data_IF_512676408893
#
_entry.id   IF_512676408893
#
_cell.length_a   1.000
_cell.length_b   1.000
_cell.length_c   1.000
_cell.angle_alpha   90.00
_cell.angle_beta   90.00
_cell.angle_gamma   90.00
#
_symmetry.space_group_name_H-M   'P 1'
#
loop_
_entity.id
_entity.type
_entity.pdbx_description
1 polymer ?
#
# COMPACT_ATOMS: atom_id res chain seq x y z
N UNK A 1 22.44 -35.79 2.58
CA UNK A 1 21.35 -35.83 1.76
C UNK A 1 20.55 -34.85 1.56
N UNK A 2 19.31 -35.24 2.93
CA UNK A 2 18.53 -34.10 2.98
C UNK A 2 18.71 -33.03 3.52
N UNK A 3 20.49 -32.51 4.54
CA UNK A 3 20.26 -30.92 4.91
C UNK A 3 20.90 -29.86 3.91
N UNK A 4 21.52 -30.82 2.38
CA UNK A 4 21.75 -30.21 1.58
C UNK A 4 20.70 -29.99 0.58
N UNK A 5 19.69 -30.61 0.68
CA UNK A 5 18.33 -30.19 -0.24
C UNK A 5 17.74 -28.87 0.20
N UNK A 6 17.98 -29.23 2.02
CA UNK A 6 17.00 -27.80 2.44
C UNK A 6 17.51 -26.35 2.22
N UNK A 7 19.18 -26.84 2.30
CA UNK A 7 20.01 -25.57 2.63
C UNK A 7 19.55 -24.91 1.11
N UNK A 8 19.63 -25.68 -0.01
CA UNK A 8 19.21 -24.94 -1.29
C UNK A 8 17.83 -24.45 -1.63
N UNK A 9 17.18 -24.82 -0.54
CA UNK A 9 15.61 -24.34 -0.95
C UNK A 9 15.87 -22.99 -0.20
N UNK A 10 16.22 -22.74 1.05
CA UNK A 10 16.46 -21.87 1.62
C UNK A 10 17.42 -20.78 1.19
N UNK A 11 18.09 -20.90 -0.03
CA UNK A 11 18.95 -20.04 -0.71
C UNK A 11 20.39 -19.92 -0.13
N UNK A 12 20.76 -20.47 0.41
CA UNK A 12 21.74 -20.37 1.93
C UNK A 12 23.14 -21.59 0.77
N UNK A 13 24.38 -21.23 1.15
CA UNK A 13 25.31 -22.20 0.96
C UNK A 13 26.07 -23.25 2.14
N UNK A 14 26.66 -24.13 1.91
CA UNK A 14 26.66 -25.39 2.94
C UNK A 14 27.46 -24.79 3.88
N UNK A 15 27.92 -23.04 3.95
CA UNK A 15 28.68 -22.35 4.50
C UNK A 15 27.57 -21.46 5.75
N UNK A 16 26.61 -21.26 5.42
CA UNK A 16 25.20 -20.48 5.95
C UNK A 16 25.30 -19.18 5.53
N UNK A 17 26.10 -19.08 4.34
CA UNK A 17 26.19 -17.75 3.40
C UNK A 17 25.09 -17.83 2.33
N UNK A 18 24.33 -16.76 2.34
CA UNK A 18 23.19 -16.53 1.64
C UNK A 18 23.75 -16.61 -0.36
N UNK A 19 23.21 -17.55 -1.00
CA UNK A 19 23.44 -17.94 -2.33
C UNK A 19 22.95 -16.46 -2.98
N UNK A 20 23.02 -16.64 -4.05
CA UNK A 20 22.85 -14.85 -5.18
C UNK A 20 21.05 -14.87 -5.64
N UNK A 21 20.70 -15.92 -5.35
CA UNK A 21 19.30 -15.72 -5.18
C UNK A 21 18.73 -15.69 -4.18
N UNK A 22 19.23 -16.51 -2.98
CA UNK A 22 18.86 -16.24 -2.16
C UNK A 22 18.77 -14.42 -1.58
N UNK A 23 20.01 -13.81 -1.64
CA UNK A 23 20.28 -12.29 -1.59
C UNK A 23 18.77 -11.41 -2.66
N UNK A 24 18.93 -12.15 -3.80
CA UNK A 24 17.89 -11.31 -4.57
C UNK A 24 16.37 -11.11 -3.88
N UNK A 25 15.84 -13.21 -3.55
CA UNK A 25 14.72 -12.46 -2.75
C UNK A 25 14.44 -11.87 -1.42
N UNK A 26 15.56 -11.87 -0.91
CA UNK A 26 15.59 -10.86 0.44
C UNK A 26 15.14 -9.56 0.23
N UNK A 27 16.22 -9.09 -1.13
CA UNK A 27 16.52 -7.95 -1.31
C UNK A 27 14.54 -7.53 -2.06
N UNK A 28 13.98 -8.09 -2.66
CA UNK A 28 13.01 -7.81 -3.01
C UNK A 28 11.73 -7.83 -2.05
N UNK A 29 11.77 -8.62 -1.16
CA UNK A 29 11.37 -8.40 0.38
C UNK A 29 11.72 -7.20 0.95
N UNK A 30 12.92 -6.44 1.37
CA UNK A 30 12.93 -5.55 1.52
C UNK A 30 12.62 -4.58 0.93
N UNK A 31 12.20 -4.47 -0.15
CA UNK A 31 12.24 -3.58 -1.62
C UNK A 31 10.54 -3.06 -1.45
N UNK A 32 9.62 -4.59 -0.99
CA UNK A 32 8.33 -4.79 -1.51
C UNK A 32 7.91 -4.22 0.39
N UNK A 33 8.53 -4.42 1.71
CA UNK A 33 8.17 -4.01 2.58
C UNK A 33 8.47 -2.57 2.80
N UNK A 34 10.01 -2.42 2.66
CA UNK A 34 9.90 -0.84 2.92
C UNK A 34 8.74 0.56 1.83
N UNK A 35 8.50 -0.29 0.55
CA UNK A 35 7.37 0.69 -0.20
C UNK A 35 6.45 0.57 0.14
N UNK A 36 5.68 -0.45 0.56
CA UNK A 36 4.19 -0.27 1.32
C UNK A 36 4.52 0.29 2.40
N UNK A 37 5.36 0.39 3.50
CA UNK A 37 5.35 1.48 4.69
C UNK A 37 5.59 2.50 4.32
N UNK A 38 6.50 3.00 3.18
CA UNK A 38 6.69 4.49 3.26
C UNK A 38 5.19 5.13 2.20
N UNK A 39 4.81 4.12 1.21
CA UNK A 39 3.19 4.50 0.85
C UNK A 39 2.08 4.75 1.39
N UNK A 40 2.28 3.63 2.31
CA UNK A 40 0.53 4.12 3.18
C UNK A 40 1.16 4.99 4.67
N UNK A 41 2.38 4.82 5.12
CA UNK A 41 2.80 5.93 5.89
C UNK A 41 2.55 6.96 5.74
N UNK A 42 3.44 7.34 4.23
CA UNK A 42 2.40 9.06 3.40
C UNK A 42 1.18 9.21 3.25
N UNK A 43 0.53 8.80 3.13
CA UNK A 43 -1.01 8.67 2.86
C UNK A 43 -1.68 9.09 4.32
N UNK A 44 -1.31 8.20 5.07
CA UNK A 44 -1.46 8.81 6.66
C UNK A 44 -0.69 10.30 7.05
N UNK A 45 0.76 10.40 6.72
CA UNK A 45 1.02 12.11 6.76
C UNK A 45 0.30 12.82 5.72
N UNK A 46 -0.60 12.82 4.74
CA UNK A 46 -0.92 13.93 3.89
C UNK A 46 -1.78 14.01 4.54
N UNK A 47 -3.12 12.57 5.02
CA UNK A 47 -4.43 13.26 5.35
C UNK A 47 -4.32 13.99 6.71
N UNK A 48 -3.39 13.62 7.75
CA UNK A 48 -3.30 14.41 9.30
C UNK A 48 -2.83 15.50 8.84
N UNK A 49 -2.08 15.73 7.87
CA UNK A 49 -1.34 16.99 7.95
C UNK A 49 -2.48 17.92 7.27
N UNK A 50 -3.16 17.32 5.91
CA UNK A 50 -4.23 18.71 5.57
C UNK A 50 -4.95 18.63 6.63
N UNK A 51 -5.55 17.79 7.81
CA UNK A 51 -6.65 18.01 8.84
C UNK A 51 -5.63 19.03 9.89
N UNK A 52 -4.67 19.02 9.65
CA UNK A 52 -3.83 19.97 10.88
C UNK A 52 -3.61 21.39 9.56
N UNK A 53 -3.16 20.96 8.51
CA UNK A 53 -3.40 22.54 7.60
C UNK A 53 -4.38 23.49 7.68
N UNK A 54 -6.04 22.88 7.44
CA UNK A 54 -7.08 23.44 7.41
C UNK A 54 -7.40 23.88 8.49
N UNK A 55 -7.20 23.04 10.13
CA UNK A 55 -7.38 23.68 11.52
C UNK A 55 -6.85 24.98 11.36
N UNK A 56 -5.14 24.94 11.45
CA UNK A 56 -4.40 26.27 11.35
C UNK A 56 -4.58 27.72 10.91
N UNK A 57 -5.37 27.17 9.04
CA UNK A 57 -6.10 27.94 8.04
C UNK A 57 -7.27 28.58 9.00
N UNK A 58 -8.21 27.94 9.82
CA UNK A 58 -9.32 28.54 10.06
C UNK A 58 -9.17 29.09 11.29
N UNK A 59 -8.45 29.01 12.39
CA UNK A 59 -8.20 29.39 13.41
C UNK A 59 -6.99 30.24 13.70
N UNK A 60 -6.57 31.13 12.35
CA UNK A 60 -5.57 32.08 12.42
C UNK A 60 -5.80 33.09 12.94
N UNK A 61 -6.92 33.38 12.95
CA UNK A 61 -7.53 34.47 14.12
C UNK A 61 -7.59 34.08 15.49
N UNK A 62 -7.37 33.13 16.36
CA UNK A 62 -7.40 32.36 17.05
C UNK A 62 -6.41 32.70 17.70
N UNK A 63 -6.00 32.47 19.63
CA UNK A 63 -5.37 32.26 20.11
C UNK A 63 -4.25 31.25 20.16
N UNK A 64 -3.27 31.12 20.50
CA UNK A 64 -2.41 29.60 20.18
C UNK A 64 -3.03 28.84 21.34
N UNK A 65 -3.26 29.47 22.51
CA UNK A 65 -3.84 28.19 23.45
C UNK A 65 -5.23 27.22 22.71
N UNK A 66 -6.09 28.18 21.96
CA UNK A 66 -7.07 27.57 21.00
C UNK A 66 -6.69 27.06 20.10
N UNK A 67 -5.79 27.41 19.37
CA UNK A 67 -5.21 26.20 18.43
C UNK A 67 -4.73 24.94 18.81
N UNK A 68 -3.84 25.21 19.61
CA UNK A 68 -3.52 24.13 20.49
C UNK A 68 -4.55 22.95 20.87
N UNK A 69 -5.19 23.46 21.35
CA UNK A 69 -6.90 22.89 22.25
C UNK A 69 -7.33 21.62 21.19
N UNK A 70 -6.90 22.65 19.61
CA UNK A 70 -8.20 21.72 18.63
C UNK A 70 -6.81 20.74 18.10
N UNK A 71 -5.51 21.25 17.76
CA UNK A 71 -4.39 20.30 17.49
C UNK A 71 -4.37 19.35 18.77
N UNK A 72 -4.35 18.83 19.71
CA UNK A 72 -4.10 18.04 20.71
C UNK A 72 -4.94 16.68 19.99
N UNK A 73 -6.34 16.66 20.01
CA UNK A 73 -7.10 15.70 19.55
C UNK A 73 -6.80 15.00 18.50
N UNK A 74 -6.40 15.94 17.77
CA UNK A 74 -5.87 14.93 16.11
C UNK A 74 -4.46 14.65 16.17
N UNK A 75 -3.50 14.94 17.04
CA UNK A 75 -2.44 14.08 17.05
C UNK A 75 -2.73 12.66 18.36
N UNK A 76 -3.61 12.95 18.60
CA UNK A 76 -3.89 11.85 19.86
C UNK A 76 -5.26 10.87 19.63
N UNK A 77 -5.66 11.66 18.13
CA UNK A 77 -6.50 10.14 17.47
C UNK A 77 -5.49 9.69 16.54
N UNK A 78 -4.68 10.39 15.84
CA UNK A 78 -3.88 9.47 15.17
C UNK A 78 -2.35 8.71 15.70
N UNK A 79 -2.19 8.96 17.14
CA UNK A 79 -1.43 8.13 17.95
C UNK A 79 -2.39 6.79 17.86
N UNK A 80 -3.67 6.97 18.40
CA UNK A 80 -4.39 5.69 18.98
C UNK A 80 -4.70 4.94 17.92
N UNK A 81 -4.85 5.57 16.60
CA UNK A 81 -4.87 4.87 15.39
C UNK A 81 -3.46 3.67 15.14
N UNK A 82 -2.13 4.44 15.31
CA UNK A 82 -0.90 3.45 15.00
C UNK A 82 -0.86 2.65 16.83
N UNK A 83 -1.33 2.22 17.26
CA UNK A 83 -1.22 2.03 18.52
C UNK A 83 -2.11 0.96 18.52
N UNK A 84 -3.44 0.75 17.79
CA UNK A 84 -4.96 -0.01 18.08
C UNK A 84 -4.22 -0.58 16.33
N UNK A 85 -3.90 -0.45 15.28
CA UNK A 85 -3.03 -0.99 13.97
C UNK A 85 -1.74 -1.98 14.67
N UNK A 86 -0.99 -1.70 15.42
CA UNK A 86 -0.15 -2.68 16.24
C UNK A 86 -0.58 -3.62 17.29
N UNK A 87 -1.80 -3.10 17.77
CA UNK A 87 -2.68 -4.63 18.47
C UNK A 87 -3.29 -5.77 17.73
N UNK A 88 -4.24 -4.98 16.49
CA UNK A 88 -4.96 -5.49 15.63
C UNK A 88 -3.60 -6.70 14.75
N UNK A 89 -2.38 -6.06 14.57
CA UNK A 89 -1.72 -6.79 13.73
C UNK A 89 -1.06 -8.00 15.00
N UNK A 90 -1.01 -8.26 16.25
CA UNK A 90 -0.50 -8.95 17.47
C UNK A 90 -1.48 -9.56 17.51
N UNK A 91 -2.97 -9.35 17.41
CA UNK A 91 -4.26 -10.19 17.61
C UNK A 91 -4.19 -11.11 16.25
N UNK A 92 -4.17 -10.52 15.29
CA UNK A 92 -4.41 -11.58 13.75
C UNK A 92 -2.91 -12.60 13.97
N UNK A 93 -1.76 -12.24 14.11
CA UNK A 93 -1.08 -13.42 14.86
C UNK A 93 -1.19 -14.34 15.72
N UNK A 94 -2.01 -13.93 16.97
CA UNK A 94 -2.19 -14.61 17.69
C UNK A 94 -3.30 -15.86 17.27
N UNK A 95 -4.39 -15.36 17.00
CA UNK A 95 -5.28 -16.23 15.76
C UNK A 95 -4.40 -17.21 14.98
N UNK A 96 -3.51 -16.80 14.35
CA UNK A 96 -2.45 -17.97 13.17
C UNK A 96 -2.49 -18.92 14.15
N UNK A 97 -1.47 -18.47 15.40
CA UNK A 97 -0.84 -19.46 16.34
C UNK A 97 -1.78 -20.65 17.13
N UNK A 98 -3.25 -20.02 16.97
CA UNK A 98 -4.18 -20.54 17.67
C UNK A 98 -4.61 -22.18 16.71
N UNK A 99 -4.54 -21.80 15.39
CA UNK A 99 -4.98 -22.71 14.31
C UNK A 99 -4.06 -23.04 13.51
N UNK A 100 -3.03 -24.23 13.95
CA UNK A 100 -1.86 -24.43 13.70
C UNK A 100 -2.20 -25.67 12.02
N UNK A 101 -3.28 -26.21 12.22
CA UNK A 101 -4.09 -27.26 11.07
C UNK A 101 -4.80 -26.64 9.71
N UNK A 102 -4.77 -25.11 9.77
CA UNK A 102 -4.69 -24.48 8.58
C UNK A 102 -4.65 -22.96 8.51
N UNK A 103 -3.09 -23.65 8.80
CA UNK A 103 -2.07 -22.06 8.61
C UNK A 103 -2.36 -21.37 7.61
N UNK A 104 -1.86 -22.43 6.49
CA UNK A 104 -1.29 -22.41 5.17
C UNK A 104 -2.85 -21.68 4.20
N UNK A 105 -4.20 -22.04 4.56
CA UNK A 105 -5.49 -21.87 4.00
C UNK A 105 -6.00 -20.52 4.87
N UNK A 106 -5.77 -19.96 5.74
CA UNK A 106 -5.57 -18.55 6.13
C UNK A 106 -4.67 -17.95 5.13
N UNK A 107 -3.50 -17.69 5.76
CA UNK A 107 -2.37 -17.19 4.62
C UNK A 107 -2.91 -17.15 3.50
N UNK A 108 -3.25 -18.24 2.33
CA UNK A 108 -3.54 -18.23 1.10
C UNK A 108 -4.93 -17.29 1.06
N UNK A 109 -6.11 -17.57 2.17
CA UNK A 109 -7.32 -16.69 2.04
C UNK A 109 -6.83 -14.75 1.97
N UNK A 110 -5.56 -14.54 3.42
CA UNK A 110 -5.65 -13.27 3.23
C UNK A 110 -4.76 -12.91 2.46
N UNK A 111 -3.85 -13.17 1.75
CA UNK A 111 -3.38 -13.15 0.57
C UNK A 111 -4.18 -13.21 -0.54
N UNK A 112 -5.12 -13.76 -0.62
CA UNK A 112 -6.31 -13.04 -1.76
C UNK A 112 -6.87 -11.90 -1.56
N UNK A 113 -7.51 -11.74 -0.26
CA UNK A 113 -7.90 -10.63 0.30
C UNK A 113 -7.14 -9.39 0.17
N UNK A 114 -5.82 -9.29 0.26
CA UNK A 114 -4.90 -8.86 -0.20
C UNK A 114 -4.36 -8.39 -1.26
N UNK A 115 -4.48 -9.41 -2.56
CA UNK A 115 -4.65 -9.21 -3.79
C UNK A 115 -5.65 -8.28 -4.55
N UNK A 116 -7.29 -8.34 -3.69
CA UNK A 116 -8.18 -7.78 -3.96
C UNK A 116 -8.32 -6.69 -3.61
N UNK A 117 -7.66 -6.10 -2.57
CA UNK A 117 -7.64 -4.76 -1.91
C UNK A 117 -6.69 -4.16 -2.72
N UNK A 118 -5.48 -4.69 -2.82
CA UNK A 118 -4.27 -4.05 -3.37
C UNK A 118 -4.46 -3.63 -5.24
N UNK A 119 -5.52 -4.67 -6.30
CA UNK A 119 -6.18 -4.37 -6.90
C UNK A 119 -6.96 -3.00 -7.25
N UNK A 120 -8.08 -3.30 -6.22
CA UNK A 120 -8.81 -2.04 -6.33
C UNK A 120 -8.24 -0.59 -5.62
N UNK A 121 -6.81 -0.39 -5.04
CA UNK A 121 -6.26 0.20 -4.47
C UNK A 121 -5.59 1.33 -5.76
N UNK A 122 -4.88 0.48 -6.24
CA UNK A 122 -3.64 0.79 -7.70
C UNK A 122 -4.69 1.42 -8.55
N UNK A 123 -5.77 1.02 -9.13
CA UNK A 123 -6.87 1.66 -9.63
C UNK A 123 -7.13 2.97 -10.05
N UNK A 124 -7.95 2.86 -8.17
CA UNK A 124 -8.35 4.02 -7.67
C UNK A 124 -7.41 5.05 -7.48
N UNK A 125 -6.07 4.77 -6.97
CA UNK A 125 -4.98 5.51 -7.21
C UNK A 125 -4.59 6.27 -8.23
N UNK A 126 -4.10 5.63 -9.93
CA UNK A 126 -4.41 6.14 -10.85
C UNK A 126 -5.29 7.38 -10.93
N UNK A 127 -6.70 6.79 -10.48
CA UNK A 127 -8.16 7.70 -10.96
C UNK A 127 -8.00 9.05 -10.11
N UNK A 128 -6.89 9.00 -9.19
CA UNK A 128 -6.98 10.05 -8.43
C UNK A 128 -5.42 10.65 -8.10
N UNK A 129 -4.74 10.47 -9.41
CA UNK A 129 -3.07 10.90 -9.38
C UNK A 129 -3.33 12.65 -10.11
N UNK A 130 -4.51 12.98 -10.60
CA UNK A 130 -4.57 14.52 -10.66
C UNK A 130 -4.95 15.10 -9.29
N UNK A 131 -4.08 15.91 -8.86
CA UNK A 131 -3.77 17.16 -7.53
C UNK A 131 -5.19 17.75 -7.32
N UNK A 132 -5.99 17.94 -8.45
CA UNK A 132 -6.95 19.21 -7.72
C UNK A 132 -8.43 18.04 -7.39
N UNK A 133 -8.36 16.27 -7.84
CA UNK A 133 -9.15 15.30 -7.65
C UNK A 133 -8.88 15.30 -5.92
N UNK A 134 -7.49 15.03 -5.44
CA UNK A 134 -7.03 14.85 -4.32
C UNK A 134 -7.63 16.12 -3.28
N UNK A 135 -7.01 17.66 -3.78
CA UNK A 135 -7.54 18.48 -2.90
C UNK A 135 -9.32 18.67 -3.01
N UNK A 136 -10.05 18.43 -3.90
CA UNK A 136 -11.37 17.62 -3.75
C UNK A 136 -12.14 17.04 -2.57
N UNK A 137 -11.14 15.75 -2.77
CA UNK A 137 -11.23 14.36 -1.74
C UNK A 137 -11.26 15.14 -0.52
N UNK A 138 -9.60 15.08 -0.16
CA UNK A 138 -9.44 16.00 1.42
C UNK A 138 -10.83 16.91 1.81
N UNK A 139 -10.54 18.31 0.92
CA UNK A 139 -11.64 19.68 1.13
C UNK A 139 -13.11 18.46 1.95
N UNK A 140 -13.66 17.78 1.38
CA UNK A 140 -15.00 17.34 1.17
C UNK A 140 -14.98 16.05 2.78
N UNK A 141 -13.82 15.54 3.12
CA UNK A 141 -13.46 14.52 4.10
C UNK A 141 -13.40 15.73 5.73
N UNK A 142 -12.52 16.49 5.33
CA UNK A 142 -12.00 17.47 6.71
C UNK A 142 -13.39 18.82 6.87
N UNK A 143 -13.93 19.48 5.71
CA UNK A 143 -14.64 20.08 5.55
C UNK A 143 -16.34 20.01 6.27
N UNK A 144 -16.50 18.66 6.18
CA UNK A 144 -17.88 18.02 7.27
C UNK A 144 -17.16 18.16 8.32
N UNK A 145 -16.41 17.67 8.99
CA UNK A 145 -15.86 17.47 10.74
C UNK A 145 -15.63 18.26 10.74
N UNK A 146 -14.53 19.82 10.27
CA UNK A 146 -14.28 21.10 11.06
C UNK A 146 -15.91 21.98 10.45
N UNK A 147 -16.85 21.77 10.00
CA UNK A 147 -17.79 22.51 10.32
C UNK A 147 -18.84 22.66 11.72
N UNK A 148 -18.64 20.89 12.26
CA UNK A 148 -19.37 20.49 13.21
C UNK A 148 -18.40 21.29 14.57
N UNK A 149 -17.57 21.94 14.10
CA UNK A 149 -16.55 21.95 15.84
C UNK A 149 -16.11 21.24 16.59
N UNK A 150 -16.82 20.11 16.84
CA UNK A 150 -16.43 19.12 17.46
C UNK A 150 -15.35 18.37 17.45
N UNK A 151 -13.94 18.68 18.03
CA UNK A 151 -13.13 18.29 18.96
C UNK A 151 -12.98 16.48 18.60
N UNK A 152 -14.26 15.81 18.96
CA UNK A 152 -14.32 14.52 18.93
C UNK A 152 -14.38 13.96 17.03
N UNK A 153 -14.79 14.88 16.73
CA UNK A 153 -14.86 14.43 15.36
C UNK A 153 -14.11 14.49 14.59
N UNK A 154 -13.13 15.63 15.28
CA UNK A 154 -11.63 15.77 14.12
C UNK A 154 -10.91 15.04 14.89
N UNK A 155 -10.85 14.41 15.85
CA UNK A 155 -10.47 12.98 16.76
C UNK A 155 -10.10 11.98 16.14
N UNK A 156 -11.41 11.55 16.18
CA UNK A 156 -12.06 10.30 15.55
C UNK A 156 -11.52 10.45 13.47
N UNK A 157 -11.68 11.51 12.88
CA UNK A 157 -11.50 11.34 11.69
C UNK A 157 -9.64 11.26 11.45
N UNK A 158 -9.03 11.69 12.35
CA UNK A 158 -7.72 11.28 12.17
C UNK A 158 -7.27 9.94 12.62
N UNK A 159 -8.24 9.66 13.78
CA UNK A 159 -8.11 7.98 14.06
C UNK A 159 -8.29 6.92 13.39
N UNK A 160 -9.69 7.10 12.21
CA UNK A 160 -10.22 6.40 11.10
C UNK A 160 -9.18 6.31 10.07
N UNK A 161 -8.62 7.59 9.99
CA UNK A 161 -7.63 7.88 8.70
C UNK A 161 -6.45 6.89 8.87
N UNK A 162 -5.39 7.21 10.15
CA UNK A 162 -4.11 6.65 10.36
C UNK A 162 -4.31 5.01 10.89
N UNK A 163 -5.53 5.05 11.48
CA UNK A 163 -5.99 3.10 11.52
C UNK A 163 -6.41 2.09 10.26
N UNK A 164 -7.11 3.36 9.22
CA UNK A 164 -6.92 2.76 7.77
C UNK A 164 -5.73 2.28 7.48
N UNK A 165 -4.88 3.31 6.95
CA UNK A 165 -3.66 3.03 6.39
C UNK A 165 -2.89 2.07 7.42
N UNK A 166 -2.66 1.85 8.20
CA UNK A 166 -2.25 0.50 9.23
C UNK A 166 -2.87 -0.67 8.93
N UNK A 167 -4.41 -0.58 8.90
CA UNK A 167 -4.82 -1.73 8.41
C UNK A 167 -4.42 -2.56 7.33
N UNK A 168 -4.01 -1.63 6.34
CA UNK A 168 -3.75 -2.04 4.67
C UNK A 168 -2.32 -2.42 5.39
N UNK A 169 -1.72 -1.89 5.94
CA UNK A 169 -0.21 -2.36 6.15
C UNK A 169 0.05 -3.57 6.53
N UNK A 170 -0.90 -3.96 7.68
CA UNK A 170 -1.13 -5.62 8.08
C UNK A 170 -1.25 -6.49 7.10
N UNK A 171 -2.37 -5.98 6.60
CA UNK A 171 -3.23 -6.98 5.49
C UNK A 171 -1.79 -7.06 4.14
N UNK A 172 -1.16 -6.25 3.97
CA UNK A 172 0.16 -6.54 2.87
C UNK A 172 1.47 -7.13 3.26
N UNK A 173 1.33 -7.01 4.93
CA UNK A 173 2.58 -7.31 5.43
C UNK A 173 2.45 -9.04 5.70
N UNK A 174 1.54 -9.46 5.74
CA UNK A 174 0.86 -11.41 6.10
C UNK A 174 1.46 -11.92 4.70
N UNK A 175 1.02 -11.80 3.48
CA UNK A 175 2.00 -12.44 2.94
C UNK A 175 3.65 -12.58 2.73
N UNK A 176 4.34 -11.85 2.66
CA UNK A 176 5.34 -11.21 3.09
C UNK A 176 6.22 -11.85 4.58
N UNK A 177 5.46 -11.82 5.72
CA UNK A 177 5.94 -12.68 6.56
C UNK A 177 6.03 -14.02 6.66
N UNK A 178 5.04 -14.76 5.27
CA UNK A 178 4.91 -15.98 5.05
C UNK A 178 6.39 -16.86 4.44
N UNK A 179 6.33 -15.88 3.33
CA UNK A 179 6.50 -16.17 2.36
C UNK A 179 8.32 -15.37 2.35
N UNK A 180 8.77 -14.75 3.28
CA UNK A 180 9.91 -14.32 3.13
C UNK A 180 11.16 -14.02 4.47
N UNK A 181 12.20 -13.82 4.40
CA UNK A 181 13.05 -13.40 5.17
C UNK A 181 12.72 -12.74 6.77
N UNK A 182 11.88 -13.04 7.35
CA UNK A 182 11.46 -12.29 8.84
C UNK A 182 12.32 -10.80 9.20
N UNK A 183 13.42 -11.34 9.02
CA UNK A 183 14.66 -10.30 8.94
C UNK A 183 14.16 -9.03 8.10
N UNK A 184 14.28 -9.39 6.96
CA UNK A 184 14.31 -8.14 6.24
C UNK A 184 12.93 -7.45 5.65
N UNK A 185 11.80 -8.68 6.15
CA UNK A 185 10.52 -7.66 6.46
C UNK A 185 10.85 -6.80 7.75
N UNK A 186 11.48 -7.08 8.60
CA UNK A 186 11.55 -6.28 9.81
C UNK A 186 12.40 -4.99 9.22
N UNK A 187 13.28 -5.27 8.88
CA UNK A 187 14.53 -3.99 8.04
C UNK A 187 13.72 -3.05 7.24
N UNK A 188 12.96 -2.91 5.99
CA UNK A 188 11.98 -2.85 5.13
C UNK A 188 11.30 -1.92 6.00
N UNK A 189 10.80 -2.49 7.11
CA UNK A 189 9.75 -1.90 7.88
C UNK A 189 10.47 -0.57 8.64
N UNK A 190 11.72 -0.85 9.42
CA UNK A 190 12.65 0.15 10.14
C UNK A 190 12.49 0.91 9.54
N UNK A 191 13.38 0.87 8.57
CA UNK A 191 14.06 1.84 7.06
C UNK A 191 13.09 2.88 6.40
N UNK A 192 11.65 2.09 6.27
CA UNK A 192 10.66 3.03 5.69
C UNK A 192 10.19 3.79 6.84
N UNK A 193 10.22 3.35 7.85
CA UNK A 193 9.79 4.18 9.03
C UNK A 193 10.21 5.72 9.37
N UNK A 194 12.11 5.50 9.30
CA UNK A 194 13.19 6.27 9.35
C UNK A 194 12.95 7.23 8.09
N UNK A 195 12.85 6.64 7.15
CA UNK A 195 12.43 7.46 5.58
C UNK A 195 11.42 8.41 5.89
N UNK A 196 10.15 7.91 6.50
CA UNK A 196 8.32 8.93 7.03
C UNK A 196 9.25 9.90 7.67
N UNK A 197 10.15 9.62 8.83
CA UNK A 197 10.48 10.75 9.40
C UNK A 197 10.81 11.70 8.99
N UNK A 198 11.79 11.40 7.58
CA UNK A 198 12.35 12.76 7.41
C UNK A 198 11.75 13.38 6.24
N UNK A 199 10.89 12.50 5.72
CA UNK A 199 9.94 13.11 4.99
C UNK A 199 8.73 14.02 5.58
N UNK A 200 7.82 13.53 7.09
CA UNK A 200 7.58 14.42 7.52
C UNK A 200 8.41 15.61 7.87
N UNK A 201 9.75 15.63 8.44
CA UNK A 201 10.34 16.49 8.84
C UNK A 201 10.44 17.46 7.62
N UNK A 202 10.84 17.32 6.82
CA UNK A 202 11.23 18.00 5.10
C UNK A 202 9.92 19.03 4.91
N UNK A 203 8.05 18.16 4.70
CA UNK A 203 7.49 18.42 4.76
C UNK A 203 7.06 20.37 5.84
N UNK A 204 7.50 19.53 6.95
CA UNK A 204 6.93 20.45 7.72
C UNK A 204 7.72 21.93 8.04
N UNK A 205 9.16 21.69 7.72
CA UNK A 205 10.35 22.70 7.82
C UNK A 205 10.95 23.26 6.61
N UNK A 206 10.49 22.74 5.12
CA UNK A 206 11.07 23.50 4.18
C UNK A 206 9.58 23.83 3.35
N UNK A 207 8.32 23.13 3.60
CA UNK A 207 7.28 24.01 2.92
C UNK A 207 7.55 23.26 1.52
N UNK A 208 7.82 22.02 1.02
CA UNK A 208 8.01 21.25 -0.01
C UNK A 208 6.56 20.83 -0.62
N UNK A 209 6.58 21.37 -1.80
CA UNK A 209 5.59 20.93 -2.69
C UNK A 209 5.83 20.00 -3.45
N UNK A 210 5.74 18.81 -2.38
CA UNK A 210 5.22 17.45 -2.70
C UNK A 210 4.77 16.91 -4.50
N UNK A 211 5.01 16.49 -5.15
CA UNK A 211 5.06 16.15 -6.35
C UNK A 211 4.25 15.19 -6.51
N UNK A 212 2.88 15.06 -6.01
CA UNK A 212 1.77 14.20 -5.66
C UNK A 212 1.66 13.15 -6.96
N UNK A 213 1.89 13.54 -8.13
CA UNK A 213 1.79 12.83 -9.10
C UNK A 213 2.24 11.83 -9.29
N UNK A 214 3.27 11.84 -10.06
CA UNK A 214 4.72 11.03 -10.16
C UNK A 214 4.46 9.99 -8.80
N UNK A 215 4.65 10.28 -7.36
CA UNK A 215 4.53 9.68 -6.20
C UNK A 215 3.29 8.31 -6.93
N UNK A 216 2.12 8.99 -6.67
CA UNK A 216 0.95 8.66 -6.74
C UNK A 216 0.95 7.00 -8.09
N UNK A 217 1.83 7.78 -9.26
CA UNK A 217 1.66 7.13 -10.26
C UNK A 217 2.15 5.52 -9.85
N UNK A 218 3.93 6.11 -9.40
CA UNK A 218 4.44 4.88 -8.93
C UNK A 218 4.25 4.02 -8.54
N UNK A 219 3.88 4.39 -6.94
CA UNK A 219 3.05 3.72 -5.87
C UNK A 219 2.18 3.14 -7.03
N UNK A 220 1.23 3.25 -7.21
CA UNK A 220 0.10 2.57 -8.17
C UNK A 220 0.33 1.65 -8.94
N UNK A 221 2.09 1.55 -9.63
CA UNK A 221 2.37 0.27 -10.47
C UNK A 221 2.87 -0.59 -9.50
N UNK A 222 3.59 -0.33 -8.61
CA UNK A 222 3.52 -1.03 -7.21
C UNK A 222 3.49 -1.92 -6.70
N UNK A 223 1.73 -1.11 -6.22
CA UNK A 223 0.53 -2.05 -5.93
C UNK A 223 -0.09 -2.76 -6.90
N UNK A 224 0.06 -2.55 -8.36
CA UNK A 224 -0.52 -3.34 -9.17
C UNK A 224 0.41 -4.64 -9.41
N UNK A 225 1.51 -4.54 -9.41
CA UNK A 225 2.82 -6.05 -9.26
C UNK A 225 2.95 -6.88 -8.34
N UNK A 226 2.24 -6.02 -6.79
CA UNK A 226 2.42 -6.62 -5.61
C UNK A 226 0.99 -7.61 -6.16
N UNK A 227 -0.13 -7.15 -5.93
CA UNK A 227 -1.26 -7.39 -5.99
C UNK A 227 -1.18 -8.77 -7.15
N UNK A 228 -0.45 -8.62 -8.32
CA UNK A 228 0.04 -10.05 -9.21
C UNK A 228 0.34 -11.18 -8.11
N UNK A 229 1.74 -10.33 -7.67
CA UNK A 229 2.40 -11.59 -7.11
C UNK A 229 1.71 -12.46 -5.73
N UNK A 230 1.01 -11.44 -4.99
CA UNK A 230 0.13 -11.70 -3.89
C UNK A 230 -0.83 -13.22 -4.45
N UNK A 231 -1.64 -13.05 -5.58
CA UNK A 231 -2.65 -13.62 -6.20
C UNK A 231 -1.93 -14.85 -6.11
N UNK A 232 -0.36 -15.29 -6.89
CA UNK A 232 0.00 -16.35 -6.97
C UNK A 232 0.32 -16.85 -5.53
N UNK A 233 1.35 -16.31 -4.60
CA UNK A 233 1.62 -16.59 -3.34
C UNK A 233 -0.03 -17.11 -2.72
N UNK A 234 -0.63 -16.59 -3.24
CA UNK A 234 -2.15 -17.01 -2.62
C UNK A 234 -2.30 -18.16 -3.34
N UNK A 235 -2.53 -18.39 -4.01
CA UNK A 235 -3.17 -19.47 -4.81
C UNK A 235 -1.86 -20.98 -4.17
N UNK A 236 -0.99 -20.53 -4.43
CA UNK A 236 -0.05 -21.71 -3.81
C UNK A 236 0.44 -22.00 -2.01
N UNK A 237 -0.32 -21.43 -1.20
CA UNK A 237 -0.60 -21.57 0.20
C UNK A 237 -1.87 -22.32 0.34
N UNK A 238 -2.57 -22.24 -0.93
CA UNK A 238 -4.13 -22.98 -1.02
C UNK A 238 -4.03 -24.10 -1.44
N UNK A 239 -2.86 -24.28 -2.24
CA UNK A 239 -2.62 -25.96 -2.69
C UNK A 239 -1.75 -26.90 -1.70
N UNK A 240 -0.89 -26.06 -1.02
CA UNK A 240 -0.30 -26.67 0.10
C UNK A 240 -0.96 -27.15 1.42
N UNK A 241 -2.20 -25.95 1.06
CA UNK A 241 -3.61 -26.63 2.42
C UNK A 241 -4.20 -27.55 2.03
N UNK A 242 -3.76 -28.08 0.78
CA UNK A 242 -4.64 -29.20 0.20
C UNK A 242 -5.94 -28.41 -0.38
N UNK A 243 -6.55 -28.00 -0.05
CA UNK A 243 -7.60 -26.80 -0.91
C UNK A 243 -7.84 -26.66 -2.59
N UNK A 244 -6.71 -26.88 -3.38
CA UNK A 244 -6.55 -26.74 -4.52
C UNK A 244 -5.50 -27.68 -4.96
N UNK A 245 -6.37 -28.19 -5.88
CA UNK A 245 -5.52 -30.06 -6.57
C UNK A 245 -3.64 -29.37 -7.49
N UNK A 246 -2.82 -29.49 -7.48
CA UNK A 246 -1.95 -29.41 -8.12
C UNK A 246 -2.05 -29.88 -9.53
N UNK A 247 -2.21 -28.84 -10.64
CA UNK A 247 -1.54 -29.38 -12.12
C UNK A 247 -0.47 -29.10 -12.46
N UNK A 248 0.99 -29.53 -13.15
CA UNK A 248 1.86 -29.08 -13.71
C UNK A 248 2.15 -30.09 -14.40
N UNK A 249 1.35 -29.40 -15.77
CA UNK A 249 1.93 -30.26 -17.25
C UNK A 249 3.14 -29.57 -17.78
N UNK A 250 3.96 -30.69 -19.04
CA UNK A 250 5.32 -30.26 -19.20
C UNK A 250 5.87 -29.32 -19.46
N UNK A 251 4.87 -28.43 -20.52
CA UNK A 251 5.48 -27.00 -20.24
C UNK A 251 5.33 -26.03 -19.48
N UNK A 252 5.05 -26.35 -17.70
CA UNK A 252 4.95 -25.48 -17.27
C UNK A 252 6.95 -26.41 -16.34
N UNK A 253 7.17 -27.23 -16.46
CA UNK A 253 8.39 -27.23 -15.92
C UNK A 253 9.51 -26.59 -15.93
N UNK A 254 9.29 -25.56 -17.36
CA UNK A 254 10.23 -25.27 -18.39
C UNK A 254 10.43 -23.86 -17.02
N UNK A 255 9.94 -23.47 -16.55
CA UNK A 255 10.26 -22.39 -15.65
C UNK A 255 10.71 -22.73 -14.50
N UNK A 256 11.82 -22.41 -14.44
CA UNK A 256 12.96 -22.56 -13.43
C UNK A 256 12.20 -21.86 -12.18
N UNK A 257 12.52 -22.64 -10.92
CA UNK A 257 12.63 -22.43 -9.80
C UNK A 257 13.46 -21.61 -9.27
N UNK A 258 13.79 -20.12 -9.60
CA UNK A 258 14.50 -19.29 -8.88
C UNK A 258 13.65 -18.44 -7.69
N UNK A 259 14.82 -17.87 -6.92
CA UNK A 259 13.63 -17.18 -5.79
C UNK A 259 13.09 -15.73 -5.79
N UNK A 260 13.54 -14.72 -7.06
CA UNK A 260 12.91 -13.99 -7.63
C UNK A 260 11.54 -14.04 -7.69
N UNK A 261 11.18 -15.34 -8.46
CA UNK A 261 9.74 -15.46 -9.42
C UNK A 261 9.50 -16.03 -8.39
N UNK A 262 9.92 -16.57 -7.12
CA UNK A 262 8.62 -17.16 -5.94
C UNK A 262 8.18 -15.40 -5.34
N UNK A 263 9.17 -14.87 -5.40
CA UNK A 263 8.59 -13.30 -4.38
C UNK A 263 7.71 -12.41 -5.74
N UNK A 264 8.22 -12.59 -6.70
CA UNK A 264 6.89 -12.16 -7.58
C UNK A 264 5.71 -13.33 -7.77
N UNK A 265 5.53 -14.57 -7.01
CA UNK A 265 4.39 -15.16 -7.25
C UNK A 265 4.49 -16.26 -7.89
N UNK A 266 5.57 -16.22 -9.16
CA UNK A 266 5.56 -17.14 -10.36
C UNK A 266 5.77 -18.59 -9.43
N UNK A 267 5.07 -19.65 -9.74
CA UNK A 267 5.27 -20.87 -9.43
C UNK A 267 4.74 -21.81 -10.58
N UNK A 268 5.69 -23.04 -11.21
CA UNK A 268 5.70 -24.17 -11.89
C UNK A 268 4.25 -24.65 -11.93
N UNK A 269 3.34 -23.53 -11.95
CA UNK A 269 1.54 -24.36 -11.71
C UNK A 269 0.55 -23.64 -12.40
N UNK A 270 -0.50 -24.69 -13.42
CA UNK A 270 -1.60 -23.75 -14.25
C UNK A 270 -2.11 -22.86 -12.89
N UNK A 271 -2.58 -23.37 -12.32
CA UNK A 271 -2.99 -22.58 -11.37
C UNK A 271 -2.79 -21.17 -10.48
N UNK A 272 -1.65 -20.79 -10.58
CA UNK A 272 -0.92 -19.89 -10.39
C UNK A 272 -1.05 -19.18 -11.66
N UNK A 273 -0.46 -19.37 -12.63
CA UNK A 273 0.10 -18.91 -13.91
C UNK A 273 -0.93 -18.48 -14.26
N UNK A 274 -1.98 -18.78 -14.32
CA UNK A 274 -3.66 -18.66 -15.41
C UNK A 274 -4.02 -17.51 -14.88
N UNK A 275 -4.03 -17.37 -13.63
CA UNK A 275 -4.94 -16.06 -12.98
C UNK A 275 -3.85 -15.29 -12.78
N UNK A 276 -2.84 -15.14 -12.62
CA UNK A 276 -1.93 -14.05 -12.58
C UNK A 276 -1.70 -13.11 -13.98
N UNK A 277 -1.92 -14.38 -15.32
CA UNK A 277 -1.64 -13.67 -16.67
C UNK A 277 -3.53 -12.41 -17.14
N UNK A 278 -4.16 -13.72 -16.33
CA UNK A 278 -5.70 -12.90 -16.30
C UNK A 278 -5.35 -11.49 -15.78
N UNK A 279 -5.04 -11.29 -14.68
CA UNK A 279 -5.26 -10.19 -13.79
C UNK A 279 -4.45 -9.14 -14.00
N UNK A 280 -3.05 -10.14 -15.05
CA UNK A 280 -1.91 -8.79 -15.46
C UNK A 280 -2.79 -7.55 -16.52
N UNK A 281 -3.57 -8.75 -17.45
CA UNK A 281 -4.27 -8.19 -18.60
C UNK A 281 -5.14 -7.67 -18.27
N UNK A 282 -6.06 -7.89 -17.29
CA UNK A 282 -6.74 -6.55 -16.66
C UNK A 282 -6.63 -5.15 -16.38
N UNK A 283 -5.26 -5.41 -15.08
CA UNK A 283 -4.47 -4.47 -14.81
C UNK A 283 -3.88 -3.73 -15.58
N UNK A 284 -3.85 -3.84 -16.76
CA UNK A 284 -2.81 -3.15 -18.03
C UNK A 284 -4.05 -2.48 -18.82
N UNK A 285 -5.33 -3.37 -19.30
CA UNK A 285 -6.66 -2.61 -19.54
C UNK A 285 -6.73 -1.78 -18.47
N UNK A 286 -7.10 -1.52 -16.97
CA UNK A 286 -7.91 -0.26 -16.25
C UNK A 286 -6.69 0.16 -16.34
N UNK A 287 -5.30 0.34 -16.59
CA UNK A 287 -4.93 1.32 -16.07
C UNK A 287 -4.10 2.26 -17.78
N UNK A 288 -4.48 2.02 -18.62
CA UNK A 288 -4.39 2.41 -19.91
C UNK A 288 -5.85 3.21 -19.90
N UNK A 289 -7.04 2.34 -19.35
CA UNK A 289 -8.47 3.17 -19.71
C UNK A 289 -8.48 4.29 -18.98
N UNK A 290 -7.84 4.60 -17.19
CA UNK A 290 -7.77 5.18 -16.51
C UNK A 290 -7.06 6.85 -16.88
N UNK A 291 -6.11 6.20 -17.77
CA UNK A 291 -4.88 7.29 -18.38
C UNK A 291 -5.24 8.24 -19.25
N UNK A 292 -6.15 7.02 -20.42
CA UNK A 292 -6.75 7.79 -21.73
C UNK A 292 -8.02 9.02 -20.96
N UNK A 293 -8.81 8.47 -20.30
CA UNK A 293 -9.65 9.38 -19.29
C UNK A 293 -9.33 10.34 -18.65
N UNK A 294 -8.14 10.21 -17.72
CA UNK A 294 -7.08 11.57 -16.87
C UNK A 294 -7.22 12.95 -18.34
N UNK A 295 -6.33 12.33 -18.92
CA UNK A 295 -6.17 12.74 -20.40
C UNK A 295 -7.32 13.79 -20.95
N UNK A 296 -8.55 13.51 -21.19
CA UNK A 296 -9.31 13.48 -21.83
C UNK A 296 -10.11 14.30 -20.94
N UNK A 297 -10.64 14.39 -19.53
CA UNK A 297 -10.97 15.25 -18.48
C UNK A 297 -10.13 16.12 -18.65
N UNK A 298 -8.79 16.21 -18.69
CA UNK A 298 -7.85 17.14 -18.74
C UNK A 298 -7.78 18.21 -19.88
N UNK A 299 -8.30 17.75 -21.26
CA UNK A 299 -8.52 18.47 -22.22
C UNK A 299 -9.97 19.31 -22.26
N UNK A 300 -11.09 18.67 -21.71
CA UNK A 300 -12.24 19.43 -21.69
C UNK A 300 -12.43 20.66 -20.35
N UNK A 301 -11.54 20.36 -19.25
CA UNK A 301 -11.28 21.14 -18.44
C UNK A 301 -10.38 22.77 -18.76
N UNK A 302 -9.46 22.10 -19.79
CA UNK A 302 -8.50 23.61 -20.44
C UNK A 302 -9.54 23.84 -21.59
N UNK A 303 -10.10 23.63 -22.15
CA UNK A 303 -11.12 24.43 -23.29
C UNK A 303 -12.33 25.03 -22.54
N UNK A 304 -13.24 24.61 -21.44
CA UNK A 304 -14.11 25.14 -20.59
C UNK A 304 -13.25 26.26 -20.08
N UNK A 305 -11.80 26.03 -19.52
CA UNK A 305 -11.22 27.53 -19.10
C UNK A 305 -10.76 28.22 -20.10
N UNK A 306 -10.44 28.34 -21.30
CA UNK A 306 -10.43 28.86 -22.27
C UNK A 306 -11.53 29.39 -22.83
N UNK A 307 -12.93 28.87 -23.12
CA UNK A 307 -13.73 29.33 -23.11
C UNK A 307 -14.38 30.74 -22.70
N UNK A 308 -14.40 30.43 -20.97
CA UNK A 308 -14.64 31.01 -20.10
C UNK A 308 -13.83 32.67 -20.04
N UNK A 309 -12.23 32.45 -20.07
CA UNK A 309 -11.40 33.10 -20.43
C UNK A 309 -11.78 34.62 -21.97
N UNK A 310 -12.32 33.84 -22.96
CA UNK A 310 -12.64 34.44 -24.14
C UNK A 310 -13.97 35.37 -23.95
N UNK A 311 -14.80 34.86 -23.37
CA UNK A 311 -15.94 35.23 -23.16
C UNK A 311 -16.16 36.37 -21.86
N UNK A 312 -15.19 36.29 -21.12
CA UNK A 312 -14.78 37.57 -20.08
C UNK A 312 -14.04 38.66 -20.76
N UNK A 313 -13.00 38.11 -22.04
CA UNK A 313 -12.31 39.59 -22.60
C UNK A 313 -13.48 40.14 -23.57
N UNK A 314 -14.71 39.10 -24.04
CA UNK A 314 -15.86 40.13 -25.01
C UNK A 314 -16.93 40.51 -23.80
N UNK A 315 -16.74 40.71 -23.14
CA UNK A 315 -17.49 41.53 -22.04
C UNK A 315 -17.21 42.54 -21.58
N UNK A 316 -15.94 43.13 -21.85
CA UNK A 316 -15.26 43.98 -21.26
C UNK A 316 -15.19 45.12 -22.56
#
# INVERSE_FOLDING_TARGET
MIRTDANKLDGVDEDGNATGGGRSASLATFIACFTIILREGFEAILVVGAIIAYLIKTTKDRSDEERKRLLRPVYAGAILGIVLSFVSAWLLNQLKLANSASQEVIEGVTALIATAVLFYVSNWMVSKSESEAWDAYIKSKVGKAAQTGSTFALAFTAFLAVYREGAEVILFYQPLLSGGSTSMVWLGFAVGCVCLVFVYLAIRLMSVRLPLKPFFLVTSILMAVMSIAFLGSGIKELIEGDVIAMHAPAWVAWIPSHPVLEVLGIYPCVETIVPQLILTVITIATFVFWLKRNKKLKQEMQEHQREKQQTAEKGQ
#
